data_IF_644922871034
#
_entry.id   IF_644922871034
#
_cell.length_a   1.000
_cell.length_b   1.000
_cell.length_c   1.000
_cell.angle_alpha   90.00
_cell.angle_beta   90.00
_cell.angle_gamma   90.00
#
_symmetry.space_group_name_H-M   'P 1'
#
loop_
_entity.id
_entity.type
_entity.pdbx_description
1 polymer ?
#
# COMPACT_ATOMS: atom_id res chain seq x y z
N UNK A 1 -12.68 -2.53 1.94
CA UNK A 1 -11.79 -3.17 2.85
C UNK A 1 -12.14 -4.06 4.27
N UNK A 2 -13.46 -4.08 4.69
CA UNK A 2 -13.96 -5.00 5.43
C UNK A 2 -13.31 -6.64 5.41
N UNK A 3 -13.45 -7.08 4.48
CA UNK A 3 -12.68 -8.63 3.98
C UNK A 3 -11.28 -8.81 3.91
N UNK A 4 -10.19 -7.76 3.89
CA UNK A 4 -8.52 -7.45 4.14
C UNK A 4 -8.66 -7.27 6.26
N UNK A 5 -9.52 -6.52 6.86
CA UNK A 5 -9.34 -6.84 7.63
C UNK A 5 -9.75 -7.95 8.64
N UNK A 6 -10.80 -8.51 8.21
CA UNK A 6 -10.93 -10.13 8.83
C UNK A 6 -9.77 -11.12 8.37
N UNK A 7 -9.37 -10.90 7.23
CA UNK A 7 -7.93 -11.71 6.71
C UNK A 7 -6.96 -11.67 7.24
N UNK A 8 -6.47 -10.65 8.21
CA UNK A 8 -5.69 -10.49 8.62
C UNK A 8 -5.88 -10.09 10.13
N UNK A 9 -6.90 -10.40 10.80
CA UNK A 9 -7.12 -10.55 12.30
C UNK A 9 -7.42 -11.91 12.35
N UNK A 10 -7.78 -13.00 11.31
CA UNK A 10 -7.72 -14.36 11.31
C UNK A 10 -6.53 -14.72 11.42
N UNK A 11 -5.39 -13.84 11.03
CA UNK A 11 -3.60 -14.55 11.04
C UNK A 11 -2.90 -13.61 12.35
N UNK A 12 -3.41 -12.81 13.39
CA UNK A 12 -3.47 -12.61 14.74
C UNK A 12 -3.13 -10.70 14.57
N UNK A 13 -3.08 -10.04 13.37
CA UNK A 13 -2.86 -8.71 13.85
C UNK A 13 -3.91 -7.85 13.84
N UNK A 14 -3.64 -6.96 14.65
CA UNK A 14 -5.20 -5.88 15.25
C UNK A 14 -4.85 -5.12 13.58
N UNK A 15 -6.33 -5.09 13.21
CA UNK A 15 -6.38 -4.30 11.55
C UNK A 15 -7.50 -3.48 12.22
N UNK A 16 -7.88 -2.29 11.16
CA UNK A 16 -8.91 -1.43 11.37
C UNK A 16 -9.05 -0.80 9.81
N UNK A 17 -10.42 -0.90 9.28
CA UNK A 17 -10.56 -0.47 8.41
C UNK A 17 -10.70 1.44 8.63
N UNK A 18 -9.93 2.13 7.25
CA UNK A 18 -10.36 3.56 8.12
C UNK A 18 -11.30 4.30 6.65
N UNK A 19 -12.36 5.22 7.43
CA UNK A 19 -13.06 5.50 5.94
C UNK A 19 -12.83 7.03 5.73
N UNK A 20 -11.93 7.13 4.39
CA UNK A 20 -11.74 8.50 4.12
C UNK A 20 -12.96 9.30 2.79
N UNK A 21 -12.40 10.76 3.12
CA UNK A 21 -13.58 11.42 2.47
C UNK A 21 -13.27 11.32 0.83
N UNK A 22 -14.62 11.51 -0.29
CA UNK A 22 -14.45 11.25 -1.65
C UNK A 22 -14.06 13.24 -1.58
N UNK A 23 -12.58 13.03 -2.00
CA UNK A 23 -11.81 14.17 -2.52
C UNK A 23 -10.68 14.04 -2.97
N UNK A 24 -9.74 14.58 -3.46
CA UNK A 24 -8.61 14.26 -4.08
C UNK A 24 -7.39 13.47 -2.98
N UNK A 25 -6.66 12.92 -3.44
CA UNK A 25 -5.95 11.69 -2.30
C UNK A 25 -5.13 13.33 -1.69
N UNK A 26 -4.36 13.63 -1.78
CA UNK A 26 -4.08 15.06 -1.04
C UNK A 26 -4.91 15.46 0.07
N UNK A 27 -5.60 15.88 -0.23
CA UNK A 27 -6.40 16.46 0.55
C UNK A 27 -7.58 15.18 1.90
N UNK A 28 -7.56 13.93 1.33
CA UNK A 28 -7.57 13.30 1.98
C UNK A 28 -6.35 12.04 3.32
N UNK A 29 -5.50 13.22 2.77
CA UNK A 29 -4.34 12.96 4.20
C UNK A 29 -4.76 13.03 5.11
N UNK A 30 -5.33 14.12 5.55
CA UNK A 30 -5.39 14.79 7.09
C UNK A 30 -6.35 13.97 7.62
N UNK A 31 -7.31 13.53 6.65
CA UNK A 31 -8.41 12.40 7.25
C UNK A 31 -7.96 11.38 7.93
N UNK A 32 -6.79 10.78 6.88
CA UNK A 32 -6.22 9.42 6.87
C UNK A 32 -5.59 9.48 8.39
N UNK A 33 -4.61 10.28 8.69
CA UNK A 33 -3.71 11.04 9.62
C UNK A 33 -4.57 11.09 10.84
N UNK A 34 -5.76 11.71 10.64
CA UNK A 34 -6.59 11.57 12.53
C UNK A 34 -7.13 10.33 12.30
N UNK A 35 -7.35 9.69 11.03
CA UNK A 35 -7.53 8.18 11.79
C UNK A 35 -6.73 7.20 11.96
N UNK A 36 -5.18 7.38 12.01
CA UNK A 36 -4.60 6.35 11.96
C UNK A 36 -3.62 6.07 13.25
N UNK A 37 -3.41 5.21 13.53
CA UNK A 37 -2.21 5.24 14.86
C UNK A 37 -1.30 5.69 14.70
N UNK A 38 -0.46 5.95 16.09
CA UNK A 38 0.98 6.59 15.97
C UNK A 38 1.86 5.93 14.73
N UNK A 39 2.60 6.63 13.80
CA UNK A 39 3.16 5.99 12.95
C UNK A 39 4.32 4.77 13.11
N UNK A 40 5.03 5.46 14.11
CA UNK A 40 5.67 4.31 14.74
C UNK A 40 6.11 3.10 14.92
N UNK A 41 4.32 2.89 15.40
CA UNK A 41 4.11 1.64 15.96
C UNK A 41 3.18 0.92 15.03
N UNK A 42 2.68 1.75 13.94
CA UNK A 42 2.26 1.05 13.16
C UNK A 42 2.32 0.94 11.39
N UNK A 43 1.68 0.11 10.56
CA UNK A 43 1.93 -0.40 9.46
C UNK A 43 0.25 -0.07 8.39
N UNK A 44 0.63 1.45 7.54
CA UNK A 44 -0.66 1.61 7.20
C UNK A 44 -0.87 1.05 6.04
N UNK A 45 -1.49 1.12 4.96
CA UNK A 45 -2.41 1.15 3.82
C UNK A 45 -3.77 1.10 3.10
N UNK A 46 -3.78 0.58 2.02
CA UNK A 46 -4.87 0.61 1.33
C UNK A 46 -5.17 0.47 0.01
N UNK A 47 -6.26 0.06 -0.79
CA UNK A 47 -6.68 -0.61 -2.19
C UNK A 47 -6.88 0.81 -2.96
N UNK A 48 -6.31 0.51 -3.78
CA UNK A 48 -6.44 1.75 -4.92
C UNK A 48 -6.36 3.25 -4.61
N UNK A 49 -6.94 3.95 -4.35
CA UNK A 49 -7.02 5.16 -4.10
C UNK A 49 -7.19 5.78 -2.54
N UNK A 50 -6.99 4.58 -1.15
CA UNK A 50 -6.51 4.30 -0.47
C UNK A 50 -5.14 4.39 -0.15
N UNK A 51 -4.52 3.33 -0.90
CA UNK A 51 -3.06 3.06 -0.95
C UNK A 51 -2.50 4.49 -1.24
N UNK A 52 -3.26 5.20 -2.33
CA UNK A 52 -2.57 6.68 -2.62
C UNK A 52 -2.34 7.60 -1.46
N UNK A 53 -3.35 7.66 -1.25
CA UNK A 53 -3.34 8.57 0.16
C UNK A 53 -2.50 7.82 1.10
N UNK A 54 -2.88 6.77 1.77
CA UNK A 54 -1.61 6.24 2.47
C UNK A 54 0.26 6.51 2.06
N UNK A 55 -0.02 6.40 1.14
CA UNK A 55 1.58 6.61 0.18
C UNK A 55 2.08 8.05 0.49
N UNK A 56 1.26 8.69 0.39
CA UNK A 56 1.76 10.38 0.75
C UNK A 56 1.56 10.69 2.27
N UNK A 57 1.08 9.96 2.93
CA UNK A 57 0.91 9.77 4.55
C UNK A 57 2.22 9.21 4.82
N UNK A 58 2.77 8.11 3.91
CA UNK A 58 3.77 7.59 4.63
C UNK A 58 5.19 8.11 4.30
N UNK A 59 5.02 9.04 3.24
CA UNK A 59 6.20 9.71 2.71
C UNK A 59 6.34 10.82 3.67
N UNK A 60 5.77 11.19 4.83
CA UNK A 60 5.39 12.68 5.00
C UNK A 60 5.66 12.35 6.45
N UNK A 61 5.66 10.52 7.16
CA UNK A 61 5.75 10.08 8.27
C UNK A 61 6.17 8.80 8.78
N UNK A 62 7.36 8.55 9.70
CA UNK A 62 8.02 7.31 9.91
C UNK A 62 6.88 5.84 10.23
N UNK A 63 6.14 5.52 9.29
CA UNK A 63 5.39 4.26 9.29
C UNK A 63 6.66 2.84 9.73
N UNK A 64 6.20 2.04 10.37
CA UNK A 64 6.57 0.65 10.20
C UNK A 64 7.03 0.30 9.08
N UNK A 65 5.87 0.55 8.25
CA UNK A 65 6.01 -0.15 6.91
C UNK A 65 4.31 0.47 5.90
N UNK A 66 4.76 0.47 4.99
CA UNK A 66 3.33 0.42 3.46
C UNK A 66 3.02 -1.00 2.97
N UNK A 67 1.52 -0.64 2.89
CA UNK A 67 1.05 -2.31 2.14
C UNK A 67 0.09 -1.46 0.88
N UNK A 68 0.65 -1.60 0.01
CA UNK A 68 -0.34 -1.30 -1.17
C UNK A 68 -1.03 -2.51 -2.27
N UNK A 69 -2.04 -1.90 -2.04
CA UNK A 69 -3.23 -3.37 -3.23
C UNK A 69 -3.90 -2.29 -3.90
N UNK A 70 -2.74 -2.79 -5.49
CA UNK A 70 -3.61 -2.27 -6.66
C UNK A 70 -3.67 -1.01 -7.13
N UNK A 71 -2.22 -0.16 -6.31
CA UNK A 71 -1.81 1.14 -6.30
C UNK A 71 -2.41 2.13 -8.04
N UNK A 72 -2.64 2.82 -7.80
CA UNK A 72 -3.37 3.57 -9.44
C UNK A 72 -1.93 3.96 -9.68
N UNK A 73 -1.29 3.51 -10.55
CA UNK A 73 -0.25 3.97 -11.09
C UNK A 73 -0.61 5.39 -12.44
N UNK A 74 -1.59 4.85 -13.39
CA UNK A 74 -2.00 6.00 -13.98
C UNK A 74 -3.80 5.56 -14.37
N UNK A 75 -4.06 6.26 -15.07
CA UNK A 75 -5.19 5.88 -15.71
C UNK A 75 -5.65 5.08 -16.90
N UNK A 76 -6.69 3.90 -17.16
CA UNK A 76 -6.16 2.90 -18.15
C UNK A 76 -5.87 3.48 -19.46
N UNK A 77 -5.01 3.45 -20.44
CA UNK A 77 -4.81 4.01 -22.04
C UNK A 77 -3.85 5.13 -21.83
N UNK A 78 -3.58 5.96 -20.44
CA UNK A 78 -2.85 6.31 -20.08
C UNK A 78 -1.35 6.78 -19.50
N UNK A 79 -0.61 5.82 -19.40
CA UNK A 79 0.42 5.09 -18.84
C UNK A 79 1.18 6.36 -18.82
N UNK A 80 1.73 7.67 -19.25
CA UNK A 80 2.38 8.76 -19.20
C UNK A 80 2.32 9.73 -17.93
N UNK A 81 1.37 9.04 -16.97
CA UNK A 81 0.99 9.92 -16.00
C UNK A 81 1.53 9.22 -14.70
N UNK A 82 2.31 8.03 -14.93
CA UNK A 82 2.60 7.02 -13.71
C UNK A 82 3.83 7.62 -12.76
N UNK A 83 4.40 8.65 -13.28
CA UNK A 83 6.18 9.16 -12.73
C UNK A 83 5.01 10.62 -11.89
N UNK A 84 4.37 11.40 -11.73
CA UNK A 84 3.69 12.16 -11.10
C UNK A 84 2.96 11.23 -9.95
N UNK A 85 2.37 10.11 -10.74
CA UNK A 85 1.68 9.08 -9.29
C UNK A 85 2.68 8.64 -8.44
N UNK A 86 3.72 8.74 -8.88
CA UNK A 86 4.88 8.10 -8.04
C UNK A 86 5.91 8.92 -7.38
N UNK A 87 5.81 10.33 -7.88
CA UNK A 87 7.01 11.84 -7.50
C UNK A 87 7.32 11.72 -5.71
N UNK A 88 6.10 11.16 -4.91
CA UNK A 88 6.68 10.85 -3.83
C UNK A 88 7.44 9.58 -3.04
N UNK A 89 7.14 9.10 -4.13
CA UNK A 89 7.89 7.35 -3.60
C UNK A 89 9.29 7.32 -2.90
N UNK A 90 10.62 8.22 -3.78
CA UNK A 90 11.45 8.18 -3.36
C UNK A 90 11.66 8.74 -1.58
N UNK A 91 10.72 9.66 -1.52
CA UNK A 91 10.48 10.06 0.26
C UNK A 91 10.11 9.00 1.47
N UNK A 92 9.68 7.95 0.72
CA UNK A 92 9.05 6.76 1.68
C UNK A 92 10.28 6.07 2.22
N UNK A 93 10.41 6.61 3.87
CA UNK A 93 11.69 5.56 3.89
C UNK A 93 11.60 4.60 4.76
N UNK A 94 10.41 3.76 4.54
CA UNK A 94 9.68 2.40 5.30
C UNK A 94 10.17 1.31 4.15
N UNK A 95 9.58 -0.03 4.46
CA UNK A 95 9.54 -0.77 3.91
C UNK A 95 8.14 -1.18 2.91
N UNK A 96 7.79 -1.05 2.08
CA UNK A 96 6.79 -1.05 0.93
C UNK A 96 5.96 -2.52 0.70
N UNK A 97 5.54 -3.36 0.77
CA UNK A 97 4.73 -4.13 0.15
C UNK A 97 3.38 -4.00 -0.96
N UNK A 98 3.82 -4.32 -2.30
CA UNK A 98 3.25 -3.21 -3.23
C UNK A 98 2.50 -5.44 -3.82
N UNK A 99 0.74 -5.15 -4.06
CA UNK A 99 0.55 -6.72 -4.48
C UNK A 99 -0.66 -6.12 -5.63
N UNK A 100 0.22 -7.07 -6.41
CA UNK A 100 -0.76 -6.23 -7.87
C UNK A 100 -1.16 -7.93 -8.91
N UNK A 101 -2.37 -7.39 -9.14
CA UNK A 101 -2.93 -8.37 -10.57
C UNK A 101 -2.25 -7.88 -11.40
N UNK A 102 -1.33 -8.77 -12.53
CA UNK A 102 -0.74 -8.52 -13.90
C UNK A 102 -1.42 -8.17 -15.09
N UNK A 103 -3.09 -8.23 -14.92
CA UNK A 103 -4.32 -7.74 -15.82
C UNK A 103 -5.03 -6.20 -14.73
N UNK A 104 -4.46 -5.82 -14.63
CA UNK A 104 -4.99 -4.34 -13.45
C UNK A 104 -4.48 -3.55 -14.78
N UNK A 105 -5.50 -3.13 -15.09
CA UNK A 105 -5.82 -1.65 -16.11
C UNK A 105 -4.90 0.02 -16.15
N UNK A 106 -4.73 -0.38 -14.84
CA UNK A 106 -4.34 1.00 -13.51
C UNK A 106 -2.70 0.52 -13.85
N UNK A 107 -2.21 -0.22 -14.36
CA UNK A 107 -0.73 -0.02 -14.06
C UNK A 107 -0.06 -1.25 -15.26
N UNK A 108 0.76 -0.60 -16.03
CA UNK A 108 1.37 -1.91 -16.66
C UNK A 108 2.58 -2.38 -15.91
N UNK A 109 2.92 -3.91 -15.51
CA UNK A 109 3.96 -4.16 -14.94
C UNK A 109 5.22 -3.65 -15.39
N UNK A 110 5.72 -3.49 -16.42
CA UNK A 110 6.98 -2.79 -16.59
C UNK A 110 6.93 -1.40 -16.05
N UNK A 111 5.83 -0.60 -15.66
CA UNK A 111 5.69 0.35 -14.56
C UNK A 111 5.85 0.10 -13.61
N UNK A 112 4.88 -0.63 -13.03
CA UNK A 112 5.06 -1.48 -11.55
C UNK A 112 6.62 -1.74 -11.08
N UNK A 113 7.49 -2.45 -11.94
CA UNK A 113 8.74 -2.48 -11.71
C UNK A 113 9.78 -1.43 -11.61
N UNK A 114 9.54 -0.39 -12.85
CA UNK A 114 10.06 0.64 -12.63
C UNK A 114 9.98 1.45 -11.24
N UNK A 115 8.65 1.70 -10.91
CA UNK A 115 7.80 1.93 -9.90
C UNK A 115 8.96 1.92 -8.72
N UNK A 116 8.82 0.39 -8.54
CA UNK A 116 9.21 -0.37 -7.08
C UNK A 116 10.52 0.02 -6.96
N UNK A 117 11.48 0.29 -8.12
CA UNK A 117 12.56 0.53 -7.88
C UNK A 117 12.97 1.64 -7.45
N UNK A 118 11.91 2.83 -7.39
CA UNK A 118 11.90 3.96 -6.58
C UNK A 118 12.35 4.18 -5.42
N UNK A 119 11.66 3.20 -4.92
CA UNK A 119 11.70 3.10 -3.36
C UNK A 119 12.51 2.18 -2.82
N UNK A 120 12.91 2.91 -1.49
CA UNK A 120 14.18 2.61 -0.89
C UNK A 120 13.91 1.07 -0.10
N UNK A 121 13.29 0.78 -0.13
CA UNK A 121 12.66 -0.99 0.10
C UNK A 121 11.68 -1.33 -0.53
N UNK A 122 11.74 -2.12 -1.59
CA UNK A 122 9.82 -1.80 -2.18
C UNK A 122 9.83 -3.39 -2.74
N UNK A 123 8.96 -4.18 -2.10
CA UNK A 123 8.52 -5.59 -2.48
C UNK A 123 7.18 -5.63 -3.23
N UNK A 124 6.94 -6.38 -4.52
CA UNK A 124 6.82 -6.38 -5.62
C UNK A 124 6.31 -8.03 -5.73
N UNK A 125 4.69 -8.19 -5.50
CA UNK A 125 4.08 -9.69 -5.68
C UNK A 125 2.87 -9.62 -6.52
N UNK A 126 3.05 -10.31 -8.09
CA UNK A 126 2.01 -10.13 -8.81
C UNK A 126 1.26 -11.54 -8.73
N UNK A 127 -0.08 -10.87 -9.25
CA UNK A 127 -1.07 -12.58 -9.50
C UNK A 127 -1.15 -12.39 -10.83
N UNK A 128 -1.12 -13.81 -11.39
CA UNK A 128 -1.42 -13.85 -12.79
C UNK A 128 -2.86 -14.00 -12.68
N UNK A 129 -3.77 -13.51 -14.01
CA UNK A 129 -4.80 -12.90 -14.56
C UNK A 129 -5.54 -12.24 -13.31
N UNK A 130 -5.29 -11.94 -12.61
CA UNK A 130 -6.36 -11.11 -12.01
C UNK A 130 -5.99 -9.11 -12.29
N UNK A 131 -7.53 -8.55 -12.00
CA UNK A 131 -7.33 -7.36 -12.40
C UNK A 131 -7.10 -6.62 -11.20
N UNK A 132 -7.51 -5.18 -11.25
CA UNK A 132 -7.62 -4.53 -10.41
C UNK A 132 -8.17 -4.56 -8.49
N UNK A 133 -9.10 -5.65 -8.71
CA UNK A 133 -9.87 -6.19 -7.09
C UNK A 133 -8.98 -7.24 -7.09
N UNK A 134 -8.33 -7.61 -5.56
CA UNK A 134 -7.69 -8.92 -5.59
C UNK A 134 -8.53 -9.54 -4.54
N UNK A 135 -9.76 -9.37 -4.59
CA UNK A 135 -10.24 -10.77 -3.46
C UNK A 135 -10.32 -11.70 -4.32
N UNK A 136 -10.27 -12.27 -5.87
CA UNK A 136 -10.18 -13.65 -5.70
C UNK A 136 -8.77 -14.01 -5.46
N UNK A 137 -7.69 -13.45 -4.98
CA UNK A 137 -6.22 -13.96 -4.33
C UNK A 137 -6.58 -13.57 -2.92
N UNK A 138 -7.47 -12.99 -2.40
CA UNK A 138 -7.49 -12.39 -0.72
C UNK A 138 -6.27 -13.34 0.37
N UNK A 139 -6.93 -14.67 0.30
CA UNK A 139 -6.13 -15.33 1.41
C UNK A 139 -4.36 -15.18 0.69
N UNK A 140 -3.88 -16.02 -0.40
CA UNK A 140 -2.89 -15.59 -0.82
C UNK A 140 -2.06 -13.82 -0.73
N UNK A 141 -3.08 -13.03 -0.82
CA UNK A 141 -2.39 -11.48 -0.81
C UNK A 141 -2.22 -11.27 0.85
N UNK A 142 -3.27 -11.97 1.69
CA UNK A 142 -3.21 -11.35 3.15
C UNK A 142 -2.04 -12.45 4.09
N UNK A 143 -1.56 -14.07 2.99
CA UNK A 143 -0.65 -14.19 3.43
C UNK A 143 1.08 -13.67 3.37
N UNK A 144 0.45 -13.02 2.17
CA UNK A 144 2.22 -11.86 1.99
C UNK A 144 2.07 -10.95 2.96
N UNK A 145 1.19 -10.01 3.22
CA UNK A 145 1.25 -8.79 4.08
C UNK A 145 1.44 -10.02 5.30
N UNK A 146 1.04 -11.05 5.88
CA UNK A 146 1.50 -11.81 7.43
C UNK A 146 2.72 -12.27 7.23
N UNK A 147 3.72 -12.63 6.49
CA UNK A 147 4.99 -12.36 5.86
C UNK A 147 5.30 -11.57 6.15
N UNK A 148 5.19 -10.28 5.50
CA UNK A 148 5.97 -8.82 5.23
C UNK A 148 5.93 -8.10 6.75
N UNK A 149 5.32 -8.44 7.22
CA UNK A 149 4.81 -7.82 8.78
C UNK A 149 5.69 -8.59 9.87
N UNK A 150 5.88 -9.98 9.52
CA UNK A 150 6.27 -10.73 10.23
C UNK A 150 7.86 -10.23 10.29
N UNK A 151 8.63 -10.02 9.11
CA UNK A 151 9.64 -9.71 8.57
C UNK A 151 10.07 -8.59 9.12
N UNK A 152 8.92 -8.08 9.38
CA UNK A 152 9.77 -5.94 10.19
C UNK A 152 10.43 -6.22 11.20
N UNK A 153 11.50 -5.71 11.86
CA UNK A 153 12.45 -5.80 12.96
C UNK A 153 12.01 -5.31 13.85
N UNK A 154 11.95 -5.82 14.84
CA UNK A 154 11.16 -5.37 16.58
C UNK A 154 11.85 -4.14 16.47
N UNK A 155 11.25 -2.89 16.79
CA UNK A 155 12.68 -1.36 17.57
C UNK A 155 13.20 -2.49 18.57
N UNK A 156 14.32 -2.07 18.92
CA UNK A 156 15.15 -2.03 19.92
C UNK A 156 14.08 -0.83 20.82
N UNK A 157 14.04 -1.32 21.90
CA UNK A 157 13.44 -0.27 22.90
C UNK A 157 14.58 1.23 23.00
N UNK A 158 14.00 1.96 22.35
CA UNK A 158 14.75 3.62 23.29
C UNK A 158 15.09 3.60 24.31
N UNK A 159 16.50 3.44 24.15
CA UNK A 159 17.11 3.74 25.67
C UNK A 159 16.75 4.69 26.62
#
# INVERSE_FOLDING_TARGET
MRPWVVALEARGFRSRAVSLPRTAATRAVAAYRAAAPPALDSVIGGHSFGGRVASLLAAEEPYRGLILLSYPLHRPGHPEGWEERTAHWPSISCPVLLLWGESDPFARVALLRAATDRLADGRLVLYPRVGHGLLPVRDQAAEQIARFLAGLNPRSPSS
#
